data_IF_148064386451
#
_entry.id   IF_148064386451
#
_cell.length_a   1.000
_cell.length_b   1.000
_cell.length_c   1.000
_cell.angle_alpha   90.00
_cell.angle_beta   90.00
_cell.angle_gamma   90.00
#
_symmetry.space_group_name_H-M   'P 1'
#
loop_
_entity.id
_entity.type
_entity.pdbx_description
1 polymer ?
#
# COMPACT_ATOMS: atom_id res chain seq x y z
N UNK A 1 -87.75 -35.83 14.80
CA UNK A 1 -87.99 -35.10 15.98
C UNK A 1 -86.94 -34.19 16.74
N UNK A 2 -87.14 -32.81 17.10
CA UNK A 2 -86.02 -32.05 16.91
C UNK A 2 -84.59 -31.74 16.18
N UNK A 3 -84.65 -30.47 15.56
CA UNK A 3 -84.92 -29.29 16.00
C UNK A 3 -82.91 -28.70 16.67
N UNK A 4 -82.50 -27.41 15.99
CA UNK A 4 -82.01 -26.22 16.36
C UNK A 4 -80.89 -26.61 15.89
N UNK A 5 -80.19 -25.36 15.33
CA UNK A 5 -80.54 -24.23 15.07
C UNK A 5 -79.66 -23.57 13.89
N UNK A 6 -80.03 -22.82 13.03
CA UNK A 6 -79.65 -21.26 12.81
C UNK A 6 -79.12 -20.26 13.32
N UNK A 7 -78.15 -19.20 13.32
CA UNK A 7 -78.06 -18.49 13.80
C UNK A 7 -76.29 -17.40 13.26
N UNK A 8 -76.59 -16.93 12.40
CA UNK A 8 -76.08 -15.70 12.05
C UNK A 8 -74.95 -15.54 12.92
N UNK A 9 -73.55 -14.88 12.04
CA UNK A 9 -73.71 -14.04 10.79
C UNK A 9 -72.02 -14.05 10.13
N UNK A 10 -72.01 -12.98 9.46
CA UNK A 10 -70.75 -12.89 8.68
C UNK A 10 -70.11 -11.37 9.67
N UNK A 11 -68.78 -11.62 9.68
CA UNK A 11 -68.30 -10.74 9.94
C UNK A 11 -66.62 -10.74 9.07
N UNK A 12 -66.72 -9.67 8.70
CA UNK A 12 -64.85 -9.29 7.58
C UNK A 12 -64.02 -9.46 8.51
N UNK A 13 -63.27 -8.79 7.79
CA UNK A 13 -61.54 -8.42 8.44
C UNK A 13 -60.54 -9.42 8.60
N UNK A 14 -59.32 -9.30 7.63
CA UNK A 14 -58.82 -7.83 6.98
C UNK A 14 -57.49 -8.35 6.04
N UNK A 15 -57.63 -7.74 5.16
CA UNK A 15 -55.78 -7.48 4.24
C UNK A 15 -54.56 -7.63 5.19
N UNK A 16 -53.72 -8.58 4.04
CA UNK A 16 -52.42 -8.49 4.27
C UNK A 16 -51.32 -9.07 3.59
N UNK A 17 -51.04 -7.60 2.40
CA UNK A 17 -49.91 -7.71 1.52
C UNK A 17 -48.88 -7.19 2.23
N UNK A 18 -47.92 -8.72 2.57
CA UNK A 18 -46.46 -7.81 2.82
C UNK A 18 -45.59 -8.83 1.60
N UNK A 19 -45.20 -8.28 1.05
CA UNK A 19 -43.74 -9.00 0.01
C UNK A 19 -42.85 -8.98 0.74
N UNK A 20 -41.99 -9.93 1.49
CA UNK A 20 -40.56 -10.12 2.12
C UNK A 20 -39.73 -9.84 1.59
N UNK A 21 -39.11 -8.82 1.33
CA UNK A 21 -38.32 -8.24 0.33
C UNK A 21 -36.78 -9.54 0.67
N UNK A 22 -36.19 -9.25 -0.49
CA UNK A 22 -34.86 -9.62 -0.58
C UNK A 22 -34.01 -8.92 0.42
N UNK A 23 -33.11 -10.14 1.38
CA UNK A 23 -31.88 -9.38 1.75
C UNK A 23 -31.36 -8.78 1.12
N UNK A 24 -30.85 -7.39 0.81
CA UNK A 24 -29.31 -6.66 0.33
C UNK A 24 -28.30 -6.91 0.77
N UNK A 25 -27.22 -8.21 0.32
CA UNK A 25 -26.39 -9.14 1.13
C UNK A 25 -25.44 -7.60 0.39
N UNK A 26 -25.34 -6.10 1.36
CA UNK A 26 -24.64 -5.08 1.00
C UNK A 26 -23.33 -4.95 2.33
N UNK A 27 -23.89 -5.44 3.01
CA UNK A 27 -22.42 -5.75 4.36
C UNK A 27 -21.47 -6.54 4.39
N UNK A 28 -21.37 -7.56 3.68
CA UNK A 28 -20.86 -8.57 3.44
C UNK A 28 -19.54 -8.09 2.58
N UNK A 29 -20.26 -7.47 1.79
CA UNK A 29 -19.19 -7.06 0.53
C UNK A 29 -17.96 -5.90 1.12
N UNK A 30 -18.82 -4.79 1.83
CA UNK A 30 -17.70 -3.84 2.64
C UNK A 30 -16.71 -4.50 3.55
N UNK A 31 -17.20 -5.59 4.50
CA UNK A 31 -16.60 -5.99 5.42
C UNK A 31 -15.17 -6.68 4.97
N UNK A 32 -15.64 -7.26 3.58
CA UNK A 32 -14.41 -8.22 2.87
C UNK A 32 -13.59 -6.74 2.60
N UNK A 33 -13.58 -6.17 1.75
CA UNK A 33 -12.52 -5.13 1.40
C UNK A 33 -12.12 -4.10 2.18
N UNK A 34 -12.74 -3.94 3.59
CA UNK A 34 -11.59 -3.51 4.70
C UNK A 34 -10.93 -4.00 5.57
N UNK A 35 -11.35 -5.39 5.40
CA UNK A 35 -10.35 -6.75 6.05
C UNK A 35 -8.94 -6.88 5.01
N UNK A 36 -9.53 -6.85 3.55
CA UNK A 36 -8.28 -7.11 2.70
C UNK A 36 -7.28 -5.70 2.85
N UNK A 37 -8.26 -4.27 3.05
CA UNK A 37 -6.86 -3.35 2.97
C UNK A 37 -6.29 -3.20 4.59
N UNK A 38 -7.20 -3.56 5.58
CA UNK A 38 -6.19 -3.89 6.54
C UNK A 38 -5.01 -4.48 6.42
N UNK A 39 -5.40 -5.83 5.79
CA UNK A 39 -4.17 -7.18 5.73
C UNK A 39 -2.91 -6.41 4.52
N UNK A 40 -3.74 -5.58 3.55
CA UNK A 40 -2.94 -5.03 3.05
C UNK A 40 -1.52 -4.21 3.53
N UNK A 41 -2.22 -2.91 4.44
CA UNK A 41 -1.63 -2.52 4.92
C UNK A 41 -1.04 -3.02 6.20
N UNK A 42 -0.97 -3.49 6.69
CA UNK A 42 -0.05 -4.60 7.93
C UNK A 42 1.05 -5.19 6.75
N UNK A 43 0.93 -5.97 5.67
CA UNK A 43 2.15 -6.46 5.10
C UNK A 43 2.99 -5.20 4.31
N UNK A 44 2.60 -4.24 4.05
CA UNK A 44 3.27 -2.64 3.68
C UNK A 44 3.63 -2.67 4.84
N UNK A 45 3.65 -2.57 6.18
CA UNK A 45 4.18 -2.39 7.60
C UNK A 45 5.23 -3.02 7.60
N UNK A 46 5.24 -4.44 7.51
CA UNK A 46 6.42 -5.64 7.88
C UNK A 46 7.57 -5.64 6.02
N UNK A 47 6.73 -5.19 5.39
CA UNK A 47 8.10 -5.58 4.20
C UNK A 47 8.22 -4.41 3.18
N UNK A 48 8.19 -2.97 3.88
CA UNK A 48 8.16 -1.86 3.23
C UNK A 48 9.10 -0.66 2.51
N UNK A 49 10.21 -0.89 1.63
CA UNK A 49 11.34 -0.23 1.55
C UNK A 49 12.21 -1.10 2.14
N UNK A 50 13.87 -1.75 1.81
CA UNK A 50 14.76 -2.00 1.89
C UNK A 50 15.48 -1.29 2.97
N UNK A 51 14.73 -1.82 4.12
CA UNK A 51 15.62 -0.56 5.42
C UNK A 51 16.67 0.04 5.30
N UNK A 52 17.38 0.73 6.38
CA UNK A 52 18.49 1.88 6.64
C UNK A 52 19.64 0.85 6.07
N UNK A 53 20.09 -0.48 6.22
CA UNK A 53 21.05 -0.85 6.04
C UNK A 53 20.95 -1.00 4.18
N UNK A 54 19.67 -1.65 3.41
CA UNK A 54 20.02 -1.38 2.01
C UNK A 54 20.29 0.04 1.41
N UNK A 55 19.27 0.78 1.91
CA UNK A 55 20.06 2.23 1.59
C UNK A 55 21.19 2.35 1.58
N UNK A 56 21.86 2.38 2.97
CA UNK A 56 23.49 2.22 3.24
C UNK A 56 24.34 1.38 2.35
N UNK A 57 24.02 0.22 1.52
CA UNK A 57 24.52 -0.78 0.57
C UNK A 57 24.77 0.06 -0.63
N UNK A 58 23.72 0.26 -1.16
CA UNK A 58 23.67 0.99 -2.22
C UNK A 58 24.19 2.98 -2.36
N UNK A 59 24.04 3.35 -0.87
CA UNK A 59 25.00 4.46 -1.48
C UNK A 59 26.30 3.66 -1.34
N UNK A 60 27.13 2.90 -0.55
CA UNK A 60 28.27 2.63 -0.59
C UNK A 60 28.79 1.97 -2.19
N UNK A 61 27.64 1.77 -3.24
CA UNK A 61 27.71 1.18 -4.17
C UNK A 61 27.62 2.38 -5.56
N UNK A 62 27.08 3.41 -5.28
CA UNK A 62 26.92 4.32 -6.18
C UNK A 62 28.61 5.50 -6.18
N UNK A 63 28.91 5.02 -4.76
CA UNK A 63 30.52 5.65 -4.34
C UNK A 63 31.09 5.12 -5.06
N UNK A 64 31.64 3.54 -4.95
CA UNK A 64 32.82 2.72 -5.53
C UNK A 64 31.93 3.23 -7.14
N UNK A 65 31.28 3.13 -7.78
CA UNK A 65 30.25 3.63 -9.21
C UNK A 65 30.91 5.01 -9.81
N UNK A 66 31.28 6.19 -8.92
CA UNK A 66 31.75 7.43 -9.40
C UNK A 66 33.53 7.27 -9.41
N UNK A 67 34.00 6.57 -8.87
CA UNK A 67 35.12 6.20 -8.58
C UNK A 67 36.16 5.49 -10.08
N UNK A 68 35.19 4.85 -10.38
CA UNK A 68 35.54 3.24 -11.37
C UNK A 68 35.38 4.62 -12.94
N UNK A 69 34.30 5.22 -12.54
CA UNK A 69 34.21 6.23 -13.71
C UNK A 69 35.33 7.07 -14.04
N UNK A 70 35.65 7.83 -12.47
CA UNK A 70 36.17 8.77 -12.54
C UNK A 70 37.45 8.11 -13.16
N UNK A 71 38.43 6.85 -12.71
CA UNK A 71 39.47 6.17 -13.36
C UNK A 71 39.31 5.98 -14.84
N UNK A 72 38.03 5.25 -15.15
CA UNK A 72 38.22 5.03 -16.59
C UNK A 72 37.96 6.52 -17.43
N UNK A 73 37.72 7.59 -16.98
CA UNK A 73 38.03 9.24 -17.62
C UNK A 73 39.29 9.50 -17.66
N UNK A 74 39.65 9.56 -16.60
CA UNK A 74 41.40 9.40 -16.41
C UNK A 74 42.30 8.86 -17.48
N UNK A 75 41.89 7.51 -17.51
CA UNK A 75 42.63 6.40 -18.81
C UNK A 75 42.02 6.88 -19.95
N UNK A 76 40.78 7.91 -20.63
CA UNK A 76 40.82 7.82 -21.74
C UNK A 76 41.19 9.19 -21.63
N UNK A 77 41.88 10.48 -21.05
CA UNK A 77 41.92 11.40 -21.22
C UNK A 77 43.47 10.74 -21.43
N UNK A 78 44.00 10.09 -20.80
CA UNK A 78 45.51 9.93 -20.89
C UNK A 78 46.11 9.22 -22.41
N UNK A 79 45.15 8.26 -22.74
CA UNK A 79 44.88 7.85 -23.78
C UNK A 79 44.31 8.48 -25.07
N UNK A 80 44.30 9.77 -24.98
CA UNK A 80 44.24 10.81 -25.99
C UNK A 80 42.32 10.95 -26.36
N UNK A 81 41.98 9.99 -25.86
CA UNK A 81 40.67 10.04 -25.84
C UNK A 81 39.80 11.00 -25.43
N UNK A 82 39.27 12.29 -26.14
CA UNK A 82 38.79 13.43 -25.91
C UNK A 82 38.47 14.12 -27.32
N UNK A 83 38.14 15.29 -27.69
CA UNK A 83 37.96 16.28 -28.40
C UNK A 83 38.99 16.32 -29.56
N UNK A 84 40.22 15.12 -29.24
CA UNK A 84 41.29 15.36 -30.20
C UNK A 84 40.65 14.70 -32.22
N UNK A 85 40.59 15.53 -32.36
CA UNK A 85 40.14 14.88 -34.12
C UNK A 85 41.00 14.22 -34.83
N UNK A 86 42.41 13.92 -33.90
CA UNK A 86 43.80 13.35 -34.81
C UNK A 86 44.25 12.20 -34.16
N UNK A 87 43.41 11.65 -33.15
CA UNK A 87 43.28 10.47 -32.60
C UNK A 87 43.94 9.22 -33.25
N UNK A 88 44.75 8.61 -33.44
CA UNK A 88 45.47 7.24 -34.10
C UNK A 88 44.43 6.28 -33.58
N UNK A 89 44.06 5.79 -32.40
CA UNK A 89 43.38 5.14 -31.99
C UNK A 89 41.78 5.43 -31.77
N UNK A 90 41.12 5.36 -32.69
CA UNK A 90 39.72 5.85 -32.75
C UNK A 90 38.83 4.76 -32.41
N UNK A 91 39.36 3.75 -32.89
CA UNK A 91 39.09 1.80 -32.23
C UNK A 91 38.62 1.75 -30.44
N UNK A 92 39.62 2.22 -29.94
CA UNK A 92 40.01 1.95 -28.84
C UNK A 92 39.20 2.60 -28.23
N UNK A 93 39.40 4.16 -28.15
CA UNK A 93 38.59 5.71 -27.72
C UNK A 93 37.32 5.35 -27.80
N UNK A 94 36.68 4.53 -28.75
CA UNK A 94 34.84 3.91 -28.88
C UNK A 94 35.07 3.02 -27.78
N UNK A 95 35.67 2.20 -28.07
CA UNK A 95 35.65 1.36 -26.87
C UNK A 95 35.50 1.67 -25.23
N UNK A 96 36.36 2.67 -25.06
CA UNK A 96 36.36 2.96 -23.59
C UNK A 96 35.19 4.14 -23.31
N UNK A 97 35.02 4.98 -24.55
CA UNK A 97 33.88 5.84 -24.38
C UNK A 97 32.27 4.97 -24.05
N UNK A 98 32.79 3.95 -24.76
CA UNK A 98 31.29 3.19 -24.64
C UNK A 98 31.30 2.39 -23.25
N UNK A 99 32.35 2.14 -22.69
CA UNK A 99 32.70 1.36 -21.56
C UNK A 99 31.99 2.73 -20.35
N UNK A 100 32.71 3.64 -20.57
CA UNK A 100 32.24 4.64 -19.54
C UNK A 100 30.58 4.77 -19.91
N UNK A 101 29.99 5.16 -21.42
CA UNK A 101 28.70 5.36 -21.20
C UNK A 101 28.02 4.09 -19.95
N UNK A 102 28.53 2.79 -20.36
CA UNK A 102 27.90 1.84 -19.68
C UNK A 102 27.61 1.99 -18.45
N UNK A 103 28.97 2.10 -17.96
CA UNK A 103 29.22 2.51 -16.44
C UNK A 103 28.21 4.29 -15.64
N UNK A 104 27.96 4.82 -16.49
CA UNK A 104 26.94 6.11 -15.75
C UNK A 104 25.82 5.34 -16.03
N UNK A 105 25.08 4.31 -17.21
CA UNK A 105 24.12 4.20 -17.14
C UNK A 105 24.03 2.99 -15.76
N UNK A 106 24.91 2.58 -15.64
CA UNK A 106 24.32 1.68 -14.19
C UNK A 106 24.51 2.50 -12.93
N UNK A 107 25.19 3.89 -12.67
CA UNK A 107 24.92 4.51 -12.15
C UNK A 107 23.97 5.28 -11.20
N UNK A 108 23.27 5.31 -12.63
CA UNK A 108 21.80 6.07 -13.05
C UNK A 108 20.78 4.59 -12.25
N UNK A 109 21.14 3.75 -12.68
CA UNK A 109 20.22 2.37 -12.19
C UNK A 109 19.97 2.31 -10.79
N UNK A 110 21.66 2.50 -10.23
CA UNK A 110 21.94 2.19 -8.39
C UNK A 110 20.93 3.43 -7.70
N UNK A 111 21.24 4.58 -8.22
CA UNK A 111 20.76 6.11 -8.02
C UNK A 111 19.24 5.73 -8.03
N UNK A 112 18.90 5.88 -9.19
CA UNK A 112 17.08 5.29 -8.87
C UNK A 112 16.91 4.57 -7.80
N UNK A 113 17.27 2.82 -7.70
CA UNK A 113 16.90 2.31 -6.61
C UNK A 113 17.25 2.59 -5.77
N UNK A 114 18.48 3.65 -5.13
CA UNK A 114 18.75 4.19 -4.24
C UNK A 114 17.49 4.94 -4.03
N UNK A 115 16.74 6.05 -4.42
CA UNK A 115 15.75 6.96 -4.04
C UNK A 115 14.80 6.06 -3.87
N UNK A 116 14.18 4.97 -4.64
CA UNK A 116 12.76 4.45 -4.42
C UNK A 116 13.09 3.30 -2.93
N UNK A 117 14.20 3.24 -2.88
CA UNK A 117 14.39 2.48 -0.99
C UNK A 117 14.12 3.40 -0.45
N UNK A 118 15.05 5.01 -0.18
CA UNK A 118 15.01 5.86 0.68
C UNK A 118 13.43 6.42 0.40
N UNK A 119 12.83 6.76 -0.86
CA UNK A 119 11.47 7.11 -1.09
C UNK A 119 10.24 6.48 -0.37
N UNK A 120 10.68 5.34 -0.03
CA UNK A 120 9.49 4.61 0.93
C UNK A 120 8.35 4.17 -0.08
N UNK A 121 8.40 3.35 -1.11
CA UNK A 121 7.83 2.70 -1.96
C UNK A 121 6.28 2.48 -0.72
N UNK A 122 6.64 1.54 0.36
CA UNK A 122 5.80 1.78 1.23
C UNK A 122 5.62 2.84 2.58
N UNK A 123 5.21 3.87 2.36
CA UNK A 123 4.86 5.06 2.54
C UNK A 123 4.20 5.73 1.60
N UNK A 124 4.19 5.60 0.06
CA UNK A 124 3.21 5.48 -0.83
C UNK A 124 2.11 5.12 -0.87
N UNK A 125 2.75 3.52 -0.46
CA UNK A 125 1.68 2.43 -0.76
C UNK A 125 0.51 2.21 0.54
N UNK A 126 1.70 2.73 1.52
CA UNK A 126 0.91 3.11 3.08
C UNK A 126 0.03 4.30 2.72
N UNK A 127 0.12 5.24 2.40
CA UNK A 127 -0.79 6.56 1.95
C UNK A 127 -2.03 5.87 0.91
N UNK A 128 -1.60 5.46 0.11
CA UNK A 128 -3.01 5.02 -0.93
C UNK A 128 -4.09 3.94 -0.31
N UNK A 129 -3.22 2.81 0.64
CA UNK A 129 -3.94 2.15 1.34
C UNK A 129 -4.96 2.63 2.55
N UNK A 130 -3.87 3.71 3.15
CA UNK A 130 -5.20 4.42 3.91
C UNK A 130 -6.02 5.62 3.24
N UNK A 131 -5.88 5.92 2.27
CA UNK A 131 -6.59 6.59 1.94
C UNK A 131 -8.57 6.00 1.23
N UNK A 132 -7.88 4.46 0.86
CA UNK A 132 -9.08 3.68 0.14
C UNK A 132 -9.34 3.11 1.19
N UNK A 133 -9.03 3.45 2.58
CA UNK A 133 -9.21 2.64 4.09
C UNK A 133 -10.26 3.42 4.48
N UNK A 134 -10.54 4.93 4.29
CA UNK A 134 -10.83 6.08 4.65
C UNK A 134 -12.45 6.06 3.26
N UNK A 135 -12.04 6.14 2.22
CA UNK A 135 -13.13 6.32 1.13
C UNK A 135 -14.11 5.15 1.11
N UNK A 136 -13.68 3.94 1.95
CA UNK A 136 -14.55 2.67 2.07
C UNK A 136 -15.54 2.85 3.45
N UNK A 137 -14.99 4.08 4.22
CA UNK A 137 -15.81 4.30 5.11
C UNK A 137 -15.03 2.66 6.12
N UNK A 138 -13.82 2.51 6.56
CA UNK A 138 -13.65 1.46 7.21
C UNK A 138 -13.13 1.73 8.43
N UNK A 139 -13.46 2.89 9.50
CA UNK A 139 -13.33 3.24 10.54
C UNK A 139 -13.97 3.29 11.34
N UNK A 140 -14.28 2.39 11.71
CA UNK A 140 -14.76 1.61 13.37
C UNK A 140 -15.16 0.11 13.38
N UNK A 141 -13.77 0.20 14.13
CA UNK A 141 -14.49 -0.96 15.34
C UNK A 141 -13.86 -0.84 16.41
N UNK A 142 -12.52 0.06 16.33
CA UNK A 142 -11.28 0.13 17.72
C UNK A 142 -11.94 0.51 19.00
N UNK A 143 -12.78 1.70 19.08
CA UNK A 143 -13.52 2.31 20.30
C UNK A 143 -14.53 1.23 20.58
N UNK A 144 -14.59 0.05 21.01
CA UNK A 144 -15.47 -0.76 22.19
C UNK A 144 -16.39 0.14 23.09
N UNK A 145 -17.55 0.49 23.40
CA UNK A 145 -18.20 0.96 24.23
C UNK A 145 -17.04 0.51 25.68
N UNK A 146 -16.59 1.97 26.37
CA UNK A 146 -16.23 2.36 27.23
C UNK A 146 -17.92 2.15 28.40
N UNK A 147 -17.69 0.43 29.08
CA UNK A 147 -18.67 0.12 30.37
C UNK A 147 -18.57 1.25 31.19
N UNK A 148 -19.23 2.21 31.57
CA UNK A 148 -19.33 2.94 32.87
C UNK A 148 -19.05 1.70 34.04
N UNK A 149 -18.42 2.13 34.91
CA UNK A 149 -17.98 1.25 36.19
C UNK A 149 -19.75 1.19 37.25
N UNK A 150 -19.51 -0.08 37.53
CA UNK A 150 -21.03 -0.36 38.32
C UNK A 150 -21.43 0.71 39.25
N UNK A 151 -22.32 1.59 39.41
CA UNK A 151 -22.23 2.59 40.17
C UNK A 151 -22.54 1.51 41.33
N UNK A 152 -22.14 1.80 42.68
CA UNK A 152 -22.14 0.78 43.96
C UNK A 152 -23.63 1.29 44.32
N UNK A 153 -23.95 0.49 44.68
CA UNK A 153 -25.47 0.94 45.25
C UNK A 153 -25.52 1.26 47.29
N UNK A 154 -25.70 2.53 47.42
CA UNK A 154 -26.09 2.64 48.27
C UNK A 154 -26.52 1.48 49.41
N UNK A 155 -25.43 1.06 50.26
CA UNK A 155 -26.19 0.69 51.72
C UNK A 155 -25.94 1.45 52.73
N UNK A 156 -26.87 2.43 52.68
CA UNK A 156 -27.13 2.46 53.86
C UNK A 156 -27.78 1.70 54.78
N UNK A 157 -27.23 1.14 56.24
CA UNK A 157 -27.68 0.95 57.09
C UNK A 157 -27.30 1.71 58.54
N UNK A 158 -28.61 2.34 59.09
CA UNK A 158 -28.48 3.20 60.45
C UNK A 158 -28.34 1.64 61.50
#
# INVERSE_FOLDING_TARGET
MASGGLKQAHAAVLLGLLLSGAAVSEPQAASRVCRQLEADLAATSRGGGGGPALVRKYDAAIERQRDQISKARGQASSAGCGFSLFSRNINQCAGLNATIERMNANLDSLQAKRAQLAGGGSRRDRGRILAALDANDCRDDAVGPRRAPPQEANREDG
#
